data_IF_787336701535
#
_entry.id   IF_787336701535
#
_cell.length_a   1.000
_cell.length_b   1.000
_cell.length_c   1.000
_cell.angle_alpha   90.00
_cell.angle_beta   90.00
_cell.angle_gamma   90.00
#
_symmetry.space_group_name_H-M   'P 1'
#
loop_
_entity.id
_entity.type
_entity.pdbx_description
1 polymer ?
#
# COMPACT_ATOMS: atom_id res chain seq x y z
N UNK A 1 -4.54 -13.67 14.64
CA UNK A 1 -3.50 -12.55 14.86
C UNK A 1 -2.39 -12.31 13.87
N UNK A 2 -2.58 -10.92 13.62
CA UNK A 2 -1.70 -10.61 12.33
C UNK A 2 -0.77 -9.86 13.27
N UNK A 3 0.06 -11.32 13.40
CA UNK A 3 1.71 -10.71 13.57
C UNK A 3 2.99 -10.44 12.44
N UNK A 4 2.49 -11.01 11.56
CA UNK A 4 3.89 -10.21 10.35
C UNK A 4 3.11 -8.56 9.79
N UNK A 5 4.60 -8.20 9.49
CA UNK A 5 4.17 -6.34 9.44
C UNK A 5 5.44 -6.29 8.56
N UNK A 6 5.26 -5.55 7.61
CA UNK A 6 6.72 -5.23 6.75
C UNK A 6 6.62 -3.69 7.09
N UNK A 7 7.92 -2.87 6.90
CA UNK A 7 8.01 -1.27 6.70
C UNK A 7 7.80 -0.75 5.81
N UNK A 8 6.78 0.41 6.13
CA UNK A 8 6.34 1.29 4.47
C UNK A 8 7.71 1.87 4.28
N UNK A 9 8.25 1.53 2.62
CA UNK A 9 9.89 2.22 2.35
C UNK A 9 9.29 3.84 2.45
N UNK A 10 10.79 4.48 2.58
CA UNK A 10 10.25 6.09 2.38
C UNK A 10 9.69 6.78 3.47
N UNK A 11 8.97 5.93 3.89
CA UNK A 11 7.66 6.69 4.95
C UNK A 11 8.12 8.21 5.45
N UNK A 12 9.23 8.26 5.62
CA UNK A 12 9.57 9.80 6.61
C UNK A 12 10.47 10.64 5.30
N UNK A 13 10.60 10.28 3.97
CA UNK A 13 10.76 10.79 3.00
C UNK A 13 9.91 12.05 2.60
N UNK A 14 10.03 13.40 2.02
CA UNK A 14 9.39 14.74 1.63
C UNK A 14 9.24 13.92 0.30
N UNK A 15 10.10 12.87 -0.34
CA UNK A 15 9.55 13.04 -1.76
C UNK A 15 9.02 12.09 -2.09
N UNK A 16 8.19 12.84 -3.40
CA UNK A 16 6.91 12.31 -4.10
C UNK A 16 7.26 10.83 -5.10
N UNK A 17 8.26 9.86 -4.40
CA UNK A 17 8.67 8.74 -4.83
C UNK A 17 7.96 7.60 -4.30
N UNK A 18 7.75 6.27 -5.21
CA UNK A 18 7.45 4.86 -4.87
C UNK A 18 8.45 4.26 -5.28
N UNK A 19 8.97 3.15 -4.18
CA UNK A 19 9.81 2.01 -4.10
C UNK A 19 9.21 0.84 -3.21
N UNK A 20 9.10 -0.55 -3.91
CA UNK A 20 8.40 -1.98 -4.12
C UNK A 20 9.70 -2.74 -3.84
N UNK A 21 10.96 -2.32 -4.18
CA UNK A 21 12.04 -3.41 -4.15
C UNK A 21 12.25 -3.78 -2.81
N UNK A 22 12.47 -2.75 -1.70
CA UNK A 22 12.70 -3.36 -0.71
C UNK A 22 11.76 -4.14 0.39
N UNK A 23 10.23 -4.13 0.15
CA UNK A 23 9.44 -4.37 0.22
C UNK A 23 9.27 -6.25 -0.42
N UNK A 24 9.77 -6.38 -1.40
CA UNK A 24 9.50 -7.15 -2.11
C UNK A 24 10.99 -8.35 -1.92
N UNK A 25 11.92 -7.62 -1.07
CA UNK A 25 12.76 -8.39 -0.31
C UNK A 25 12.80 -9.03 0.92
N UNK A 26 11.71 -7.71 1.69
CA UNK A 26 11.48 -8.33 2.89
C UNK A 26 10.64 -9.64 3.06
N UNK A 27 9.61 -9.69 1.93
CA UNK A 27 8.67 -10.45 2.24
C UNK A 27 9.48 -12.08 1.29
N UNK A 28 10.04 -12.05 0.36
CA UNK A 28 11.30 -13.31 0.26
C UNK A 28 12.00 -13.37 1.72
N UNK A 29 12.28 -12.39 2.25
CA UNK A 29 12.90 -13.04 3.51
C UNK A 29 12.20 -13.52 4.72
N UNK A 30 11.13 -12.75 4.86
CA UNK A 30 10.21 -13.53 5.55
C UNK A 30 9.83 -15.43 5.58
N UNK A 31 9.51 -15.39 4.03
CA UNK A 31 9.17 -16.34 3.39
C UNK A 31 10.30 -17.40 4.04
N UNK A 32 11.36 -17.37 3.67
CA UNK A 32 12.56 -18.07 4.06
C UNK A 32 12.36 -18.53 5.77
N UNK A 33 11.59 -17.62 6.53
CA UNK A 33 11.82 -17.95 7.85
C UNK A 33 11.33 -19.28 8.62
N UNK A 34 9.99 -19.65 7.43
CA UNK A 34 9.19 -21.01 7.53
C UNK A 34 9.48 -22.15 6.37
N UNK A 35 10.11 -22.99 7.09
CA UNK A 35 10.47 -24.32 6.74
C UNK A 35 8.84 -25.23 5.75
N UNK A 36 8.26 -24.45 6.37
CA UNK A 36 7.11 -25.09 5.85
C UNK A 36 5.71 -23.93 5.82
N UNK A 37 5.47 -23.84 4.59
CA UNK A 37 4.62 -22.08 4.52
C UNK A 37 2.78 -23.21 4.49
N UNK A 38 2.71 -22.74 5.34
CA UNK A 38 0.76 -23.43 5.36
C UNK A 38 0.35 -22.40 4.89
N UNK A 39 -0.89 -22.37 4.40
CA UNK A 39 -1.79 -21.30 3.63
C UNK A 39 -2.19 -20.46 4.60
N UNK A 40 -2.12 -21.08 6.02
CA UNK A 40 -2.27 -19.49 7.05
C UNK A 40 -1.42 -18.69 6.82
N UNK A 41 -0.20 -19.05 6.90
CA UNK A 41 1.07 -18.60 6.68
C UNK A 41 1.39 -17.29 5.18
N UNK A 42 0.85 -18.08 4.19
CA UNK A 42 1.14 -17.11 3.01
C UNK A 42 -0.26 -15.96 3.31
N UNK A 43 -1.34 -16.79 3.40
CA UNK A 43 -2.25 -15.04 3.43
C UNK A 43 -1.93 -14.58 4.38
N UNK A 44 -1.61 -14.76 5.48
CA UNK A 44 -1.11 -13.60 6.65
C UNK A 44 0.26 -12.76 5.66
N UNK A 45 1.02 -13.53 5.11
CA UNK A 45 2.45 -12.72 4.59
C UNK A 45 1.78 -12.28 3.45
N UNK A 46 0.98 -12.54 2.69
CA UNK A 46 0.03 -11.85 1.51
C UNK A 46 -0.87 -10.39 2.36
N UNK A 47 -1.73 -10.57 3.56
CA UNK A 47 -1.85 -9.71 4.08
C UNK A 47 -1.06 -8.63 3.99
N UNK A 48 0.18 -8.83 4.78
CA UNK A 48 1.32 -8.11 5.43
C UNK A 48 1.57 -7.48 3.81
N UNK A 49 1.77 -8.01 3.07
CA UNK A 49 2.66 -7.01 2.01
C UNK A 49 1.52 -6.41 1.46
N UNK A 50 0.58 -6.77 0.92
CA UNK A 50 -0.91 -5.94 0.55
C UNK A 50 -1.32 -4.61 1.06
N UNK A 51 -1.39 -5.11 2.63
CA UNK A 51 -1.36 -3.86 3.58
C UNK A 51 -0.38 -2.70 3.69
N UNK A 52 1.12 -3.15 3.35
CA UNK A 52 2.09 -2.38 3.59
C UNK A 52 2.07 -1.41 2.48
N UNK A 53 2.14 -2.33 0.93
CA UNK A 53 2.13 -1.83 -0.24
C UNK A 53 0.77 -0.68 -0.53
N UNK A 54 -0.39 -0.74 0.01
CA UNK A 54 -1.04 0.24 -0.19
C UNK A 54 -0.78 1.33 0.56
N UNK A 55 -0.59 1.17 2.48
CA UNK A 55 0.09 1.99 3.20
C UNK A 55 1.12 3.06 2.75
N UNK A 56 2.38 2.37 1.55
CA UNK A 56 2.95 3.42 0.89
C UNK A 56 2.64 3.74 -0.19
N UNK A 57 1.50 3.55 -1.04
CA UNK A 57 0.74 4.58 -2.17
C UNK A 57 0.04 4.99 -1.22
N UNK A 58 -0.74 5.30 -0.21
CA UNK A 58 -1.52 6.47 0.42
C UNK A 58 -0.57 7.38 1.08
N UNK A 59 0.79 7.16 1.73
CA UNK A 59 1.72 7.88 2.48
C UNK A 59 2.05 8.61 1.36
N UNK A 60 2.19 8.59 -0.01
CA UNK A 60 2.36 9.72 -1.29
C UNK A 60 0.90 10.31 -1.59
N UNK A 61 0.30 9.58 -2.19
CA UNK A 61 -0.84 10.03 -1.97
C UNK A 61 -1.28 11.74 -1.13
N UNK A 62 -1.66 11.30 0.49
CA UNK A 62 -1.78 12.08 0.95
C UNK A 62 -0.69 13.41 1.33
N UNK A 63 0.54 13.06 0.45
CA UNK A 63 1.18 14.30 0.59
C UNK A 63 1.08 15.10 -0.38
N UNK A 64 0.70 14.58 -2.03
CA UNK A 64 0.27 14.95 -2.88
C UNK A 64 -1.61 15.84 -2.44
N UNK A 65 -2.30 15.28 -2.02
CA UNK A 65 -3.52 15.97 -1.98
C UNK A 65 -3.55 16.91 -0.70
N UNK A 66 -2.25 16.96 -0.02
CA UNK A 66 -2.29 18.30 0.81
C UNK A 66 -1.55 19.61 0.11
N UNK A 67 -0.72 19.27 -0.89
CA UNK A 67 0.28 19.91 -1.38
C UNK A 67 -0.97 20.71 -2.62
N UNK A 68 -1.41 19.80 -3.56
CA UNK A 68 -2.66 20.14 -4.43
C UNK A 68 -4.08 19.66 -3.75
N UNK A 69 -4.96 20.37 -4.66
CA UNK A 69 -6.28 20.73 -4.89
C UNK A 69 -6.69 20.17 -6.35
N UNK A 70 -7.69 19.55 -6.67
CA UNK A 70 -8.07 19.05 -7.88
C UNK A 70 -9.31 18.30 -7.64
N UNK A 71 -10.32 18.71 -8.69
CA UNK A 71 -11.60 18.16 -8.65
C UNK A 71 -11.96 16.61 -8.71
N UNK A 72 -11.05 15.91 -9.83
CA UNK A 72 -11.11 14.86 -10.27
C UNK A 72 -9.91 13.68 -9.98
N UNK A 73 -9.52 12.76 -9.49
CA UNK A 73 -8.39 11.83 -9.20
C UNK A 73 -8.71 10.68 -9.98
N UNK A 74 -7.69 10.33 -10.93
CA UNK A 74 -8.17 9.05 -11.65
C UNK A 74 -7.18 8.01 -11.47
N UNK A 75 -7.36 6.84 -11.39
CA UNK A 75 -6.24 5.36 -10.79
C UNK A 75 -6.86 4.83 -11.45
N UNK A 76 -5.51 4.22 -12.50
CA UNK A 76 -5.49 3.30 -13.78
C UNK A 76 -4.66 2.40 -13.71
N UNK A 77 -4.42 1.31 -14.27
CA UNK A 77 -3.60 -0.05 -13.91
C UNK A 77 -4.39 -1.07 -13.47
N UNK A 78 -3.74 -2.39 -13.59
CA UNK A 78 -4.08 -3.59 -13.23
C UNK A 78 -3.94 -3.50 -11.12
N UNK A 79 -3.00 -2.70 -10.48
CA UNK A 79 -3.37 -2.43 -9.17
C UNK A 79 -4.53 -1.97 -8.51
N UNK A 80 -5.09 -1.21 -9.67
CA UNK A 80 -6.65 -0.65 -9.02
C UNK A 80 -7.53 -1.25 -9.11
N UNK A 81 -7.56 -2.53 -9.55
CA UNK A 81 -8.36 -3.87 -8.98
C UNK A 81 -8.64 -4.16 -7.69
N UNK A 82 -7.25 -3.94 -7.29
CA UNK A 82 -7.20 -4.16 -5.78
C UNK A 82 -8.65 -3.31 -4.95
N UNK A 83 -9.33 -4.09 -3.80
CA UNK A 83 -10.47 -3.63 -3.30
C UNK A 83 -9.70 -2.90 -2.11
N UNK A 84 -8.87 -2.92 -1.67
CA UNK A 84 -8.50 -3.13 -0.10
C UNK A 84 -7.94 -1.27 -0.47
N UNK A 85 -7.11 -1.26 -1.87
CA UNK A 85 -6.52 -0.09 -2.36
C UNK A 85 -7.44 0.59 -2.77
N UNK A 86 -8.62 0.39 -3.36
CA UNK A 86 -10.22 1.33 -3.84
C UNK A 86 -10.12 1.62 -2.98
N UNK A 87 -10.84 1.60 -1.50
CA UNK A 87 -11.11 1.44 -0.19
C UNK A 87 -10.75 2.93 0.26
N UNK A 88 -9.32 2.49 0.51
CA UNK A 88 -8.64 3.69 1.44
C UNK A 88 -8.35 4.91 -0.04
N UNK A 89 -8.81 4.68 -1.58
CA UNK A 89 -8.81 5.71 -2.02
C UNK A 89 -9.91 6.52 -2.32
N UNK A 90 -11.39 5.92 -2.30
CA UNK A 90 -12.13 6.28 -1.98
C UNK A 90 -12.43 7.29 -0.48
N UNK A 91 -11.70 6.71 0.33
CA UNK A 91 -12.16 7.26 1.42
C UNK A 91 -10.85 8.75 1.60
N UNK A 92 -10.09 8.98 1.08
CA UNK A 92 -9.07 9.72 0.31
C UNK A 92 -9.57 10.48 -0.42
N UNK A 93 -10.25 10.47 -1.17
CA UNK A 93 -11.39 11.17 -2.45
C UNK A 93 -12.10 12.26 -1.31
N UNK A 94 -12.62 10.95 -0.50
CA UNK A 94 -13.90 11.90 0.10
C UNK A 94 -13.42 13.02 1.15
N UNK A 95 -12.04 12.29 2.28
CA UNK A 95 -11.50 13.38 3.11
C UNK A 95 -11.05 15.09 2.03
N UNK A 96 -10.82 14.32 1.04
CA UNK A 96 -10.43 16.06 0.47
C UNK A 96 -11.41 17.04 -0.69
N UNK A 97 -12.78 16.29 -0.56
CA UNK A 97 -13.66 16.50 -1.46
C UNK A 97 -13.38 16.68 -2.68
N UNK A 98 -12.48 15.50 -3.61
CA UNK A 98 -12.33 14.81 -4.57
C UNK A 98 -13.55 13.79 -5.45
N UNK A 99 -13.51 14.10 -6.39
CA UNK A 99 -14.47 12.67 -7.12
C UNK A 99 -13.13 11.69 -7.42
N UNK A 100 -13.30 10.37 -6.96
CA UNK A 100 -12.77 9.55 -7.42
C UNK A 100 -13.51 8.79 -8.56
N UNK A 101 -12.32 8.76 -9.73
CA UNK A 101 -12.54 8.24 -11.45
C UNK A 101 -12.55 6.95 -11.46
#
# INVERSE_FOLDING_TARGET
LKNISFNIPLKHSKELTYSFSGLKNAVRLEILKHENLSDDIKAEIAYAFENTACDHIMDKLEKIFNLYKFKNFGVVGGASANLNLRSRLQNLCQKYNTNLK
#
